data_IF_106107976754
#
_entry.id   IF_106107976754
#
_cell.length_a   1.000
_cell.length_b   1.000
_cell.length_c   1.000
_cell.angle_alpha   90.00
_cell.angle_beta   90.00
_cell.angle_gamma   90.00
#
_symmetry.space_group_name_H-M   'P 1'
#
loop_
_entity.id
_entity.type
_entity.pdbx_description
1 polymer ?
#
# COMPACT_ATOMS: atom_id res chain seq x y z
N UNK A 1 8.54 1.09 14.26
CA UNK A 1 7.25 1.81 13.20
C UNK A 1 8.67 1.72 12.09
N UNK A 2 9.08 2.34 11.34
CA UNK A 2 9.87 1.94 10.24
C UNK A 2 10.39 0.31 10.20
N UNK A 3 11.54 0.18 10.94
CA UNK A 3 11.90 -1.36 11.23
C UNK A 3 10.35 -2.40 11.18
N UNK A 4 9.63 -2.19 11.79
CA UNK A 4 8.35 -3.09 11.73
C UNK A 4 7.43 -2.81 10.32
N UNK A 5 7.42 -1.90 9.46
CA UNK A 5 7.44 -1.95 8.42
C UNK A 5 8.38 -2.88 7.28
N UNK A 6 9.64 -2.79 7.97
CA UNK A 6 10.47 -3.44 6.92
C UNK A 6 9.98 -4.79 7.17
N UNK A 7 10.32 -5.63 8.68
CA UNK A 7 9.80 -6.77 8.83
C UNK A 7 8.61 -7.57 8.54
N UNK A 8 7.88 -6.65 8.46
CA UNK A 8 6.63 -7.22 7.68
C UNK A 8 6.20 -7.48 6.41
N UNK A 9 6.98 -6.17 5.25
CA UNK A 9 6.92 -6.72 3.98
C UNK A 9 8.04 -7.51 3.90
N UNK A 10 8.85 -7.73 4.48
CA UNK A 10 10.03 -9.21 4.43
C UNK A 10 9.29 -9.84 4.57
N UNK A 11 8.25 -10.44 5.57
CA UNK A 11 7.84 -11.38 5.87
C UNK A 11 6.73 -11.86 4.52
N UNK A 12 6.14 -11.16 4.14
CA UNK A 12 4.80 -10.68 3.32
C UNK A 12 5.58 -11.46 2.08
N UNK A 13 6.99 -10.30 1.54
CA UNK A 13 7.36 -10.93 0.23
C UNK A 13 8.01 -12.37 -0.15
N UNK A 14 8.28 -12.80 1.07
CA UNK A 14 8.65 -14.37 1.45
C UNK A 14 7.24 -15.57 1.31
N UNK A 15 6.62 -14.87 1.74
CA UNK A 15 4.92 -15.80 1.71
C UNK A 15 4.75 -15.47 -0.06
N UNK A 16 4.87 -14.03 -0.14
CA UNK A 16 4.28 -13.80 -2.31
C UNK A 16 4.75 -14.55 -2.98
N UNK A 17 6.39 -15.16 -2.79
CA UNK A 17 7.29 -15.68 -3.19
C UNK A 17 6.78 -17.20 -3.61
N UNK A 18 6.50 -17.54 -2.59
CA UNK A 18 5.61 -19.03 -2.89
C UNK A 18 4.63 -18.91 -3.93
N UNK A 19 3.54 -18.10 -3.92
CA UNK A 19 2.34 -18.30 -4.76
C UNK A 19 2.76 -17.52 -6.15
N UNK A 20 3.78 -16.76 -6.69
CA UNK A 20 4.13 -16.58 -7.71
C UNK A 20 4.41 -17.92 -8.77
N UNK A 21 4.47 -17.67 -9.82
CA UNK A 21 4.18 -18.73 -11.04
C UNK A 21 4.43 -17.94 -12.62
N UNK A 22 4.24 -18.49 -13.55
CA UNK A 22 4.38 -18.06 -15.29
C UNK A 22 2.88 -17.38 -14.75
N UNK A 23 1.80 -17.41 -14.44
CA UNK A 23 0.81 -17.69 -14.90
C UNK A 23 0.29 -15.82 -13.75
N UNK A 24 0.83 -16.21 -13.05
CA UNK A 24 0.50 -14.69 -11.48
C UNK A 24 2.23 -14.44 -11.24
N UNK A 25 2.72 -13.29 -12.26
CA UNK A 25 3.97 -13.43 -11.64
C UNK A 25 4.25 -11.95 -10.90
N UNK A 26 3.09 -12.00 -10.44
CA UNK A 26 3.02 -10.42 -9.62
C UNK A 26 2.46 -10.87 -8.31
N UNK A 27 2.06 -12.13 -7.96
CA UNK A 27 2.12 -12.79 -6.61
C UNK A 27 0.45 -12.85 -5.89
N UNK A 28 -0.29 -11.65 -5.11
CA UNK A 28 -1.05 -11.69 -4.59
C UNK A 28 -1.79 -10.16 -5.59
N UNK A 29 -0.69 -9.50 -6.21
CA UNK A 29 -1.53 -8.32 -7.02
C UNK A 29 -2.34 -8.70 -8.31
N UNK A 30 -1.60 -10.32 -8.23
CA UNK A 30 -2.18 -10.45 -10.10
C UNK A 30 -3.57 -11.12 -9.39
N UNK A 31 -3.80 -11.88 -8.12
CA UNK A 31 -5.11 -12.39 -7.59
C UNK A 31 -5.96 -10.58 -7.11
N UNK A 32 -5.38 -9.91 -6.94
CA UNK A 32 -6.21 -8.95 -6.39
C UNK A 32 -7.09 -8.15 -7.88
N UNK A 33 -5.90 -7.95 -8.79
CA UNK A 33 -6.07 -7.25 -10.22
C UNK A 33 -6.66 -8.30 -11.15
N UNK A 34 -7.49 -9.42 -10.77
CA UNK A 34 -8.01 -10.36 -11.73
C UNK A 34 -9.23 -9.81 -12.29
N UNK A 35 -10.29 -9.47 -11.72
CA UNK A 35 -11.59 -8.51 -11.98
C UNK A 35 -12.69 -9.78 -12.25
N UNK A 36 -11.81 -10.79 -13.14
CA UNK A 36 -12.79 -11.85 -13.50
C UNK A 36 -12.90 -13.04 -12.55
N UNK A 37 -13.71 -13.68 -12.59
CA UNK A 37 -13.89 -14.95 -11.35
C UNK A 37 -13.27 -15.70 -12.48
N UNK A 38 -13.21 -15.87 -13.70
CA UNK A 38 -12.64 -16.70 -14.36
C UNK A 38 -10.89 -17.00 -14.39
N UNK A 39 -10.42 -15.53 -14.00
CA UNK A 39 -9.31 -15.39 -13.87
C UNK A 39 -8.78 -15.94 -12.66
N UNK A 40 -9.44 -14.94 -11.40
CA UNK A 40 -9.54 -15.40 -10.21
C UNK A 40 -9.57 -16.66 -9.84
N UNK A 41 -10.39 -18.03 -10.50
CA UNK A 41 -10.43 -19.30 -10.72
C UNK A 41 -9.04 -19.76 -11.15
N UNK A 42 -8.43 -19.18 -11.94
CA UNK A 42 -7.07 -19.35 -12.79
C UNK A 42 -5.87 -19.53 -12.07
N UNK A 43 -5.87 -18.88 -11.20
CA UNK A 43 -5.00 -18.04 -9.95
C UNK A 43 -4.89 -19.29 -8.87
N UNK A 44 -6.25 -19.40 -8.47
CA UNK A 44 -6.28 -20.34 -7.50
C UNK A 44 -6.23 -22.06 -7.80
N UNK A 45 -6.40 -22.17 -9.17
CA UNK A 45 -6.38 -23.46 -9.41
C UNK A 45 -4.72 -23.56 -9.83
N UNK A 46 -3.89 -22.66 -10.23
CA UNK A 46 -2.48 -22.79 -10.53
C UNK A 46 -2.02 -22.77 -9.22
N UNK A 47 -2.50 -22.70 -7.45
CA UNK A 47 -1.97 -22.84 -6.47
C UNK A 47 -2.15 -24.22 -5.72
N UNK A 48 -1.20 -24.95 -5.31
CA UNK A 48 -0.71 -25.77 -4.72
C UNK A 48 -0.98 -25.69 -2.88
N UNK A 49 -1.90 -26.84 -2.41
CA UNK A 49 -1.66 -26.51 -0.97
C UNK A 49 -0.81 -25.63 0.02
N UNK A 50 0.58 -25.89 -0.48
CA UNK A 50 1.72 -24.97 0.22
C UNK A 50 1.27 -23.14 0.04
N UNK A 51 1.06 -22.91 -1.40
CA UNK A 51 0.52 -21.95 -1.98
C UNK A 51 -0.36 -21.28 -1.45
N UNK A 52 -1.36 -22.10 -1.50
CA UNK A 52 -2.77 -21.65 -1.16
C UNK A 52 -2.98 -21.71 0.69
N UNK A 53 -2.02 -21.89 1.88
CA UNK A 53 -1.55 -21.42 2.65
C UNK A 53 -0.63 -20.06 2.80
N UNK A 54 -0.05 -20.07 2.20
CA UNK A 54 0.94 -18.44 2.41
C UNK A 54 0.11 -17.79 1.90
N UNK A 55 -0.85 -17.48 0.30
CA UNK A 55 -2.13 -16.58 0.56
C UNK A 55 -2.84 -16.63 1.62
N UNK A 56 -3.18 -17.68 2.33
CA UNK A 56 -3.74 -17.27 3.53
C UNK A 56 -3.17 -16.48 4.55
N UNK A 57 -2.19 -16.98 5.05
CA UNK A 57 -1.06 -16.44 5.85
C UNK A 57 -0.61 -14.92 5.29
N UNK A 58 -0.58 -14.83 4.30
CA UNK A 58 -0.13 -13.39 3.44
C UNK A 58 -1.07 -12.26 3.90
N UNK A 59 -2.60 -13.00 3.19
CA UNK A 59 -3.57 -12.11 3.76
C UNK A 59 -4.11 -11.44 5.33
N UNK A 60 -3.96 -12.55 5.96
CA UNK A 60 -3.70 -12.44 7.37
C UNK A 60 -2.68 -11.58 8.32
N UNK A 61 -1.31 -11.43 7.76
CA UNK A 61 -0.37 -10.68 7.69
C UNK A 61 -0.77 -9.31 7.51
N UNK A 62 -1.76 -9.12 5.99
CA UNK A 62 -1.83 -7.92 5.80
C UNK A 62 -2.73 -7.01 6.87
N UNK A 63 -3.38 -7.51 7.18
CA UNK A 63 -4.39 -6.59 8.65
C UNK A 63 -3.71 -5.84 9.40
N UNK A 64 -2.39 -6.53 9.32
CA UNK A 64 -1.41 -6.18 10.66
C UNK A 64 -0.70 -4.73 9.48
N UNK A 65 -0.37 -5.53 8.40
CA UNK A 65 0.84 -4.68 7.70
C UNK A 65 -0.39 -3.05 7.19
N UNK A 66 -1.41 -3.48 6.78
CA UNK A 66 -2.34 -2.28 6.67
C UNK A 66 -2.11 -1.49 8.07
N UNK A 67 -2.56 -1.62 9.10
CA UNK A 67 -2.39 -0.90 10.16
C UNK A 67 -1.36 0.32 10.25
N UNK A 68 -0.24 -0.41 9.86
CA UNK A 68 1.09 0.29 10.03
C UNK A 68 1.72 0.50 8.99
N UNK A 69 1.10 0.47 7.58
CA UNK A 69 1.72 1.08 6.73
C UNK A 69 1.04 2.09 6.66
N UNK A 70 -0.05 2.49 7.33
CA UNK A 70 -1.27 3.79 6.81
C UNK A 70 -0.41 4.61 8.24
N UNK A 71 -0.34 4.37 9.38
CA UNK A 71 0.44 4.79 10.45
C UNK A 71 1.97 5.31 9.84
N UNK A 72 1.93 4.75 9.44
CA UNK A 72 3.76 5.18 8.59
C UNK A 72 3.42 6.37 7.78
N UNK A 73 2.71 6.03 6.76
CA UNK A 73 2.91 6.70 5.57
C UNK A 73 2.12 7.81 6.10
N UNK A 74 1.02 8.27 7.17
CA UNK A 74 0.63 9.32 7.47
C UNK A 74 1.58 10.41 8.52
N UNK A 75 2.56 9.40 9.15
CA UNK A 75 3.64 10.11 10.06
C UNK A 75 4.17 10.58 8.80
N UNK A 76 4.74 10.07 7.80
CA UNK A 76 5.41 10.82 6.96
C UNK A 76 5.03 11.74 6.00
N UNK A 77 3.80 12.02 6.14
CA UNK A 77 3.23 13.28 5.24
C UNK A 77 3.12 14.13 5.86
N UNK A 78 2.83 14.15 7.68
CA UNK A 78 2.22 15.01 8.50
C UNK A 78 4.02 15.79 8.73
N UNK A 79 4.91 15.06 8.78
CA UNK A 79 6.46 15.23 9.34
C UNK A 79 6.70 16.37 7.86
N UNK A 80 6.57 16.05 6.95
CA UNK A 80 7.14 16.87 6.05
C UNK A 80 5.97 17.89 5.17
N UNK A 81 4.68 17.59 5.66
CA UNK A 81 3.67 19.32 5.67
C UNK A 81 4.04 20.00 6.83
N UNK A 82 4.08 19.62 7.91
CA UNK A 82 4.56 20.74 8.84
C UNK A 82 5.56 21.73 8.47
N UNK A 83 6.60 20.74 8.41
CA UNK A 83 8.23 21.70 7.86
C UNK A 83 8.04 22.07 7.07
N UNK A 84 6.96 21.94 5.91
CA UNK A 84 7.36 22.95 4.70
C UNK A 84 5.80 23.95 4.76
N UNK A 85 5.15 23.43 5.16
CA UNK A 85 3.64 24.17 5.11
C UNK A 85 2.89 24.73 6.12
N UNK A 86 3.48 24.22 7.63
CA UNK A 86 2.42 24.36 8.78
C UNK A 86 1.78 25.60 9.00
N UNK A 87 2.41 26.68 8.30
CA UNK A 87 1.69 27.95 8.75
C UNK A 87 0.99 28.54 7.06
N UNK A 88 0.85 27.77 6.08
CA UNK A 88 0.29 28.14 4.83
C UNK A 88 -1.00 27.39 4.64
N UNK A 89 -1.79 27.99 3.58
CA UNK A 89 -3.19 27.60 3.42
C UNK A 89 -2.52 26.18 2.68
N UNK A 90 -1.84 25.59 2.42
CA UNK A 90 -1.10 24.24 1.76
C UNK A 90 -1.20 23.26 2.83
N UNK A 91 -0.75 23.71 3.79
CA UNK A 91 -1.22 22.36 4.73
C UNK A 91 -2.21 21.61 4.87
N UNK A 92 -3.39 22.25 4.54
CA UNK A 92 -4.50 21.42 4.70
C UNK A 92 -4.62 20.02 2.97
N UNK A 93 -3.82 20.81 2.27
CA UNK A 93 -3.88 19.13 1.31
C UNK A 93 -2.86 18.26 2.23
N UNK A 94 -1.65 18.16 2.86
CA UNK A 94 -1.57 17.49 3.71
C UNK A 94 -1.73 16.92 4.69
N UNK A 95 -3.02 17.46 5.19
CA UNK A 95 -4.37 16.87 6.07
C UNK A 95 -5.10 16.16 5.36
N UNK A 96 -5.44 16.39 4.20
CA UNK A 96 -6.45 15.40 3.41
C UNK A 96 -5.58 14.38 3.10
N UNK A 97 -4.50 14.35 2.40
CA UNK A 97 -4.03 12.96 2.20
C UNK A 97 -3.49 12.07 3.53
N UNK A 98 -3.58 12.33 4.87
CA UNK A 98 -3.55 11.73 5.89
C UNK A 98 -4.78 10.83 5.95
N UNK A 99 -6.07 11.57 6.06
CA UNK A 99 -7.29 11.42 5.71
C UNK A 99 -7.36 9.90 4.55
N UNK A 100 -6.76 10.38 3.66
CA UNK A 100 -7.12 9.51 1.92
C UNK A 100 -6.04 8.53 2.44
N UNK A 101 -4.66 8.58 3.39
CA UNK A 101 -4.27 7.08 3.92
C UNK A 101 -5.03 6.53 4.94
N UNK A 102 -6.08 6.81 5.34
CA UNK A 102 -6.76 5.94 6.67
C UNK A 102 -8.08 5.13 5.42
N UNK A 103 -8.55 6.01 4.54
CA UNK A 103 -9.90 5.44 3.49
C UNK A 103 -8.92 4.40 2.77
N UNK A 104 -7.71 4.79 1.84
CA UNK A 104 -7.04 3.30 1.73
C UNK A 104 -6.42 2.03 2.08
N UNK A 105 -6.51 2.12 3.41
CA UNK A 105 -6.46 1.08 4.64
C UNK A 105 -7.80 0.43 4.99
N UNK A 106 -8.72 1.36 4.88
CA UNK A 106 -10.33 0.63 5.01
C UNK A 106 -10.63 -0.30 3.37
N UNK A 107 -9.82 0.54 2.85
CA UNK A 107 -10.56 -0.33 0.87
C UNK A 107 -9.23 -1.54 0.86
N UNK A 108 -8.41 -1.72 1.60
CA UNK A 108 -7.00 -2.65 1.65
C UNK A 108 -8.18 -3.47 2.62
N UNK A 109 -8.55 -3.04 3.58
CA UNK A 109 -9.49 -4.18 4.59
C UNK A 109 -10.76 -4.96 3.80
N UNK A 110 -11.60 -4.24 3.13
CA UNK A 110 -12.73 -4.53 2.33
C UNK A 110 -11.88 -5.70 1.13
N UNK A 111 -11.37 -5.22 0.16
CA UNK A 111 -10.55 -5.72 -0.71
C UNK A 111 -9.89 -7.29 -0.10
N UNK A 112 -9.24 -7.35 0.61
CA UNK A 112 -8.40 -8.30 1.53
C UNK A 112 -9.67 -9.37 2.20
N UNK A 113 -10.92 -8.86 2.36
CA UNK A 113 -11.80 -9.97 2.77
C UNK A 113 -12.37 -10.60 1.79
N UNK A 114 -12.42 -9.98 0.50
CA UNK A 114 -13.37 -10.56 -0.92
C UNK A 114 -11.93 -11.81 -1.49
N UNK A 115 -10.74 -11.55 -0.85
CA UNK A 115 -9.66 -12.49 -1.79
C UNK A 115 -9.98 -13.37 -0.58
N UNK A 116 -9.59 -13.38 0.73
CA UNK A 116 -10.06 -14.53 2.05
C UNK A 116 -11.64 -15.37 1.24
N UNK A 117 -12.50 -14.63 1.08
CA UNK A 117 -13.83 -15.12 0.46
C UNK A 117 -13.74 -16.53 -0.89
N UNK A 118 -13.03 -15.70 -1.67
CA UNK A 118 -12.41 -16.77 -3.36
C UNK A 118 -11.47 -17.39 -2.25
N UNK A 119 -10.67 -17.22 -1.67
CA UNK A 119 -9.74 -18.39 -1.44
C UNK A 119 -10.67 -19.80 -0.41
N UNK A 120 -11.70 -19.38 0.34
CA UNK A 120 -12.06 -20.44 1.32
C UNK A 120 -13.19 -21.27 0.00
N UNK A 121 -12.97 -20.64 -1.22
CA UNK A 121 -14.47 -21.16 -2.28
C UNK A 121 -15.54 -20.87 -2.51
N UNK A 122 -15.28 -19.38 -1.95
CA UNK A 122 -16.71 -18.26 -2.36
C UNK A 122 -16.54 -18.00 -3.95
N UNK A 123 -16.52 -18.95 -4.97
CA UNK A 123 -16.08 -18.36 -6.43
C UNK A 123 -17.51 -17.85 -7.06
N UNK A 124 -17.59 -16.68 -6.44
CA UNK A 124 -18.50 -15.45 -7.04
C UNK A 124 -18.06 -14.46 -7.81
N UNK A 125 -18.60 -14.21 -9.04
CA UNK A 125 -18.02 -12.68 -9.81
C UNK A 125 -18.24 -11.68 -8.59
N UNK A 126 -18.71 -11.80 -8.01
CA UNK A 126 -19.20 -10.29 -6.81
C UNK A 126 -17.42 -10.12 -5.82
N UNK A 127 -17.23 -11.32 -5.64
CA UNK A 127 -15.79 -10.89 -4.50
C UNK A 127 -14.87 -10.46 -5.43
N UNK A 128 -14.49 -11.26 -7.10
CA UNK A 128 -13.07 -10.77 -7.95
C UNK A 128 -13.55 -9.64 -8.11
N UNK A 129 -14.74 -8.86 -8.69
CA UNK A 129 -15.08 -7.61 -8.65
C UNK A 129 -14.84 -6.21 -7.14
N UNK A 130 -14.94 -7.17 -6.06
CA UNK A 130 -15.14 -5.68 -4.79
C UNK A 130 -13.28 -6.01 -4.51
N UNK A 131 -12.75 -7.25 -5.07
CA UNK A 131 -11.06 -7.25 -4.77
C UNK A 131 -10.52 -6.07 -5.99
N UNK A 132 -10.83 -6.49 -6.84
CA UNK A 132 -10.64 -5.91 -8.25
C UNK A 132 -10.17 -3.74 -8.29
N UNK A 133 -11.83 -3.49 -7.78
CA UNK A 133 -12.41 -1.99 -7.40
C UNK A 133 -11.43 -1.19 -6.15
N UNK A 134 -11.67 -2.24 -5.08
CA UNK A 134 -11.23 -1.42 -3.82
C UNK A 134 -9.42 -1.75 -3.43
N UNK A 135 -8.78 -2.33 -4.61
CA UNK A 135 -7.44 -2.64 -5.12
C UNK A 135 -6.77 -1.05 -6.02
N UNK A 136 -7.53 -0.98 -6.83
CA UNK A 136 -7.57 0.04 -7.65
C UNK A 136 -7.85 1.38 -6.81
N UNK A 137 -8.55 1.42 -6.75
CA UNK A 137 -9.12 2.76 -5.38
C UNK A 137 -7.67 2.75 -4.24
N UNK A 138 -7.56 1.48 -3.59
CA UNK A 138 -6.41 1.87 -2.80
C UNK A 138 -4.97 2.41 -3.55
N UNK A 139 -4.33 1.95 -4.18
CA UNK A 139 -3.32 1.89 -4.99
C UNK A 139 -3.65 3.48 -5.36
N UNK A 140 -4.38 3.97 -6.06
CA UNK A 140 -4.33 5.47 -6.60
C UNK A 140 -4.16 6.79 -5.22
N UNK A 141 -5.29 5.98 -4.34
CA UNK A 141 -5.07 7.16 -3.07
C UNK A 141 -3.83 7.10 -1.92
N UNK A 142 -2.99 6.06 -2.17
CA UNK A 142 -1.52 5.46 -1.57
C UNK A 142 -0.47 6.13 -2.49
N UNK A 143 -0.65 5.87 -3.98
CA UNK A 143 0.03 6.54 -4.74
C UNK A 143 0.26 8.40 -4.84
N UNK A 144 -1.02 9.10 -4.14
CA UNK A 144 -0.83 10.48 -3.92
C UNK A 144 -0.28 10.98 -2.78
N UNK A 145 -0.41 9.66 -1.68
CA UNK A 145 0.36 10.06 -0.60
C UNK A 145 2.19 10.05 -0.25
N UNK A 146 2.46 8.87 -1.42
CA UNK A 146 3.92 8.67 -1.61
C UNK A 146 4.06 9.97 -2.48
N UNK A 147 3.00 10.42 -3.43
CA UNK A 147 4.10 11.40 -4.52
C UNK A 147 4.40 12.61 -3.87
N UNK A 148 3.34 13.22 -2.57
CA UNK A 148 3.54 13.98 -2.20
C UNK A 148 4.70 13.96 -1.16
N UNK A 149 5.00 12.88 -0.54
CA UNK A 149 6.36 12.23 0.62
C UNK A 149 7.22 12.77 -0.08
N UNK A 150 7.64 12.58 -1.56
CA UNK A 150 8.84 12.40 -2.09
C UNK A 150 9.26 13.90 -2.48
N UNK A 151 8.41 14.46 -3.06
CA UNK A 151 7.99 15.64 -4.17
C UNK A 151 8.59 16.18 -2.79
N UNK A 152 8.08 17.08 -1.67
CA UNK A 152 7.96 17.54 -0.52
C UNK A 152 9.18 16.74 0.17
N UNK A 153 10.12 15.94 0.04
CA UNK A 153 11.12 15.61 1.05
C UNK A 153 12.10 16.16 -0.17
N UNK A 154 12.31 15.99 -1.53
CA UNK A 154 13.29 16.52 -2.05
C UNK A 154 13.77 18.20 -1.93
N UNK A 155 12.13 18.99 -2.07
CA UNK A 155 12.27 20.04 -1.66
C UNK A 155 12.59 20.93 -0.32
N UNK A 156 12.46 19.69 0.38
CA UNK A 156 12.88 20.09 2.05
C UNK A 156 15.00 20.21 1.95
N UNK A 157 15.05 19.03 1.58
CA UNK A 157 16.45 18.64 0.84
C UNK A 157 17.18 19.81 0.19
N UNK A 158 16.27 20.34 -0.50
CA UNK A 158 16.89 21.09 -2.13
C UNK A 158 17.29 22.46 -1.14
N UNK A 159 15.81 22.87 -0.39
CA UNK A 159 15.59 24.02 0.66
C UNK A 159 16.87 24.16 1.87
N UNK A 160 17.20 23.18 2.57
CA UNK A 160 18.55 22.81 3.13
C UNK A 160 19.96 23.10 2.87
N UNK A 161 20.21 22.60 1.42
CA UNK A 161 21.26 22.72 1.30
C UNK A 161 21.82 24.18 0.33
N UNK A 162 20.76 24.89 -0.25
CA UNK A 162 20.45 25.97 -1.31
C UNK A 162 20.87 27.42 0.24
N UNK A 163 19.76 27.30 1.13
CA UNK A 163 19.56 28.43 2.11
C UNK A 163 20.83 28.06 3.15
N UNK A 164 21.32 27.39 3.02
CA UNK A 164 22.45 27.30 4.25
C UNK A 164 23.64 27.75 3.75
N UNK A 165 23.81 27.30 2.45
CA UNK A 165 25.36 27.84 1.42
C UNK A 165 24.86 29.49 1.62
N UNK A 166 24.13 30.08 1.28
CA UNK A 166 23.71 31.56 1.16
C UNK A 166 24.38 32.37 2.58
N UNK A 167 23.44 32.00 3.48
CA UNK A 167 23.80 31.79 5.13
C UNK A 167 25.54 32.11 5.58
N UNK A 168 26.24 31.00 4.68
CA UNK A 168 27.61 31.19 5.22
C UNK A 168 28.50 32.04 4.37
N UNK A 169 28.08 32.45 2.89
CA UNK A 169 28.24 33.39 2.02
C UNK A 169 28.81 34.95 2.41
N UNK A 170 27.66 35.26 3.32
CA UNK A 170 27.62 36.51 3.57
C UNK A 170 27.95 36.89 5.04
N UNK A 171 28.79 36.22 5.73
CA UNK A 171 29.64 36.48 6.75
C UNK A 171 30.71 36.73 6.46
#
# INVERSE_FOLDING_TARGET
MFITVIILATVMRYLDSQIQNIDNAQGIISFELAKDLSKSEAILNSWNTLSKTSAGMSMGFDFLFLIIYSLFITILIHLVNEKLWGKSKINSVGVLLIWLAFLAALFDMIENVALIKLLLGDLQQKWSSIAYYFAICKFSLLSLGVFFIIINSFYLIFKKIFLKKYSQTSN
#
